data_IF_021890365745
#
_entry.id   IF_021890365745
#
_cell.length_a   1.000
_cell.length_b   1.000
_cell.length_c   1.000
_cell.angle_alpha   90.00
_cell.angle_beta   90.00
_cell.angle_gamma   90.00
#
_symmetry.space_group_name_H-M   'P 1'
#
loop_
_entity.id
_entity.type
_entity.pdbx_description
1 polymer ?
#
# COMPACT_ATOMS: atom_id res chain seq x y z
N UNK A 1 24.40 -30.28 46.52
CA UNK A 1 25.02 -31.25 46.27
C UNK A 1 25.96 -30.78 44.87
N UNK A 2 27.00 -30.38 45.09
CA UNK A 2 27.98 -30.14 43.40
C UNK A 2 28.07 -31.56 42.20
N UNK A 3 27.80 -31.36 40.85
CA UNK A 3 28.80 -32.26 39.91
C UNK A 3 29.25 -31.52 38.77
N UNK A 4 30.13 -31.11 38.89
CA UNK A 4 31.30 -30.71 38.42
C UNK A 4 31.16 -31.49 37.07
N UNK A 5 31.09 -30.37 35.62
CA UNK A 5 32.43 -31.26 34.63
C UNK A 5 32.29 -32.49 34.03
N UNK A 6 32.25 -31.95 32.38
CA UNK A 6 33.08 -32.60 31.20
C UNK A 6 33.42 -31.87 29.92
N UNK A 7 34.68 -31.57 29.80
CA UNK A 7 34.84 -30.70 28.74
C UNK A 7 35.07 -31.94 27.57
N UNK A 8 34.78 -31.83 26.16
CA UNK A 8 35.29 -32.88 25.23
C UNK A 8 34.89 -31.61 24.01
N UNK A 9 36.56 -31.32 23.69
CA UNK A 9 37.17 -31.94 22.33
C UNK A 9 37.13 -32.05 21.15
N UNK A 10 37.21 -30.63 20.24
CA UNK A 10 37.47 -30.65 19.31
C UNK A 10 37.58 -31.64 18.14
N UNK A 11 36.71 -32.00 16.73
CA UNK A 11 37.15 -32.70 15.79
C UNK A 11 37.17 -31.94 14.51
N UNK A 12 38.06 -31.24 13.83
CA UNK A 12 38.48 -30.64 12.55
C UNK A 12 37.68 -31.18 11.38
N UNK A 13 37.49 -30.59 10.60
CA UNK A 13 36.75 -30.89 9.48
C UNK A 13 37.41 -29.73 8.49
N UNK A 14 38.59 -30.24 7.68
CA UNK A 14 39.24 -29.26 6.66
C UNK A 14 38.58 -29.36 5.61
N UNK A 15 38.05 -28.44 5.03
CA UNK A 15 37.49 -27.94 3.82
C UNK A 15 38.70 -27.51 2.43
N UNK A 16 38.68 -27.81 1.47
CA UNK A 16 40.22 -27.34 0.40
C UNK A 16 40.21 -25.82 0.02
N UNK A 17 41.05 -25.01 0.33
CA UNK A 17 41.24 -23.55 -0.23
C UNK A 17 41.14 -23.70 -1.66
N UNK A 18 40.01 -23.18 -1.85
CA UNK A 18 39.93 -22.50 -3.52
C UNK A 18 41.29 -21.42 -3.41
N UNK A 19 41.71 -21.20 -4.05
CA UNK A 19 42.49 -19.96 -4.26
C UNK A 19 41.63 -18.60 -5.05
N UNK A 20 41.67 -17.72 -4.52
CA UNK A 20 41.21 -16.66 -4.95
C UNK A 20 42.36 -15.65 -5.82
N UNK A 21 41.89 -15.71 -7.51
CA UNK A 21 42.15 -14.92 -7.25
C UNK A 21 42.50 -13.64 -7.32
N UNK A 22 43.82 -12.68 -7.39
CA UNK A 22 43.66 -11.02 -7.16
C UNK A 22 42.53 -10.41 -7.60
N UNK A 23 41.14 -9.86 -6.88
CA UNK A 23 40.42 -8.84 -7.91
C UNK A 23 41.00 -7.62 -8.24
N UNK A 24 41.17 -6.99 -9.40
CA UNK A 24 41.65 -5.77 -9.48
C UNK A 24 41.47 -4.80 -9.23
N UNK A 25 41.90 -3.75 -8.33
CA UNK A 25 42.06 -2.60 -7.52
C UNK A 25 41.18 -1.70 -8.56
N UNK A 26 39.64 -1.49 -8.21
CA UNK A 26 39.54 -0.65 -8.99
C UNK A 26 39.78 0.83 -8.01
N UNK A 27 39.97 2.51 -9.05
CA UNK A 27 40.16 3.59 -7.89
C UNK A 27 38.51 3.68 -6.90
N UNK A 28 39.03 3.80 -5.59
CA UNK A 28 37.63 4.48 -5.34
C UNK A 28 36.91 5.70 -5.88
N UNK A 29 35.53 4.76 -6.69
CA UNK A 29 34.31 5.67 -6.97
C UNK A 29 33.90 6.73 -6.04
N UNK A 30 34.44 8.05 -6.32
CA UNK A 30 33.92 8.69 -5.71
C UNK A 30 32.08 9.00 -6.11
N UNK A 31 32.16 9.05 -4.84
CA UNK A 31 30.08 9.29 -5.28
C UNK A 31 29.70 7.52 -5.21
N UNK A 32 29.24 7.30 -3.47
CA UNK A 32 28.08 6.45 -3.26
C UNK A 32 26.93 6.93 -3.59
N UNK A 33 26.22 6.42 -4.46
CA UNK A 33 24.71 6.70 -4.82
C UNK A 33 23.93 6.89 -2.74
N UNK A 34 23.51 8.42 -2.62
CA UNK A 34 23.22 8.53 -1.63
C UNK A 34 21.53 7.59 -1.66
N UNK A 35 21.26 6.83 -1.14
CA UNK A 35 20.11 5.76 -0.57
C UNK A 35 18.72 7.35 -0.60
N UNK A 36 18.26 7.39 -0.87
CA UNK A 36 17.02 7.94 -0.57
C UNK A 36 16.69 7.97 0.65
N UNK A 37 17.21 9.00 2.18
CA UNK A 37 16.65 8.80 3.49
C UNK A 37 15.48 8.79 3.81
N UNK A 38 15.03 7.91 4.61
CA UNK A 38 13.72 7.63 4.75
C UNK A 38 12.79 8.78 5.19
N UNK A 39 11.69 8.78 4.22
CA UNK A 39 11.12 10.44 4.72
C UNK A 39 10.80 10.61 5.94
N UNK A 40 11.52 11.89 6.10
CA UNK A 40 10.91 12.55 7.22
C UNK A 40 9.16 12.64 7.72
N UNK A 41 9.12 12.75 9.15
CA UNK A 41 7.79 12.74 9.34
C UNK A 41 6.92 14.48 8.91
N UNK A 42 8.01 15.26 8.38
CA UNK A 42 7.25 16.68 7.68
C UNK A 42 6.93 16.42 6.25
N UNK A 43 7.41 15.13 5.74
CA UNK A 43 7.40 15.54 4.25
C UNK A 43 5.37 14.21 3.56
N UNK A 44 5.04 13.97 5.00
CA UNK A 44 3.55 13.48 4.77
C UNK A 44 2.67 15.08 5.21
N UNK A 45 1.73 14.62 4.73
CA UNK A 45 0.56 15.15 4.60
C UNK A 45 -0.52 14.58 5.62
N UNK A 46 -1.29 14.65 6.26
CA UNK A 46 -2.85 14.24 7.15
C UNK A 46 -3.97 14.71 6.17
N UNK A 47 -4.51 13.70 5.71
CA UNK A 47 -5.80 13.86 4.74
C UNK A 47 -6.65 14.70 5.53
N UNK A 48 -7.58 15.09 5.51
CA UNK A 48 -9.17 15.90 5.91
C UNK A 48 -9.64 14.72 6.04
N UNK A 49 -10.17 14.00 7.45
CA UNK A 49 -11.19 12.99 7.88
C UNK A 49 -12.42 13.46 7.02
N UNK A 50 -12.73 15.07 6.43
CA UNK A 50 -14.28 14.97 6.17
C UNK A 50 -14.13 14.77 4.40
N UNK A 51 -13.23 14.56 3.54
CA UNK A 51 -12.10 14.27 2.62
C UNK A 51 -11.98 12.91 1.98
N UNK A 52 -11.98 11.91 3.11
CA UNK A 52 -11.56 10.75 3.50
C UNK A 52 -12.84 10.28 3.13
N UNK A 53 -13.22 9.12 2.04
CA UNK A 53 -14.20 8.22 1.95
C UNK A 53 -13.43 6.49 2.10
N UNK A 54 -14.56 6.24 2.90
CA UNK A 54 -14.17 4.63 3.71
C UNK A 54 -15.62 4.14 2.99
N UNK A 55 -14.82 3.00 1.89
CA UNK A 55 -15.83 2.01 1.30
C UNK A 55 -15.64 0.66 2.08
N UNK A 56 -16.07 0.00 2.24
CA UNK A 56 -16.43 -1.31 3.34
C UNK A 56 -16.92 -2.27 2.28
N UNK A 57 -15.83 -3.21 1.60
CA UNK A 57 -16.36 -4.35 0.69
C UNK A 57 -16.30 -5.21 1.49
N UNK A 58 -16.64 -7.13 0.73
CA UNK A 58 -16.58 -8.27 0.79
C UNK A 58 -14.90 -8.82 0.96
N UNK A 59 -14.51 -7.55 0.10
CA UNK A 59 -13.00 -8.28 -0.38
C UNK A 59 -12.02 -7.27 0.51
N UNK A 60 -12.72 -6.17 1.14
CA UNK A 60 -11.84 -5.80 2.00
C UNK A 60 -12.24 -3.70 1.95
N UNK A 61 -11.69 -3.44 2.77
CA UNK A 61 -11.55 -2.11 3.16
C UNK A 61 -10.93 -0.79 1.85
N UNK A 62 -11.72 -0.13 1.20
CA UNK A 62 -10.59 0.69 0.38
C UNK A 62 -11.14 2.08 1.03
N UNK A 63 -9.62 2.85 1.14
CA UNK A 63 -9.77 4.49 1.53
C UNK A 63 -9.80 5.23 0.25
N UNK A 64 -10.52 6.03 -0.15
CA UNK A 64 -10.52 7.28 -1.08
C UNK A 64 -10.24 8.58 -0.26
N UNK A 65 -9.04 9.56 -0.58
CA UNK A 65 -8.84 10.48 -0.48
C UNK A 65 -9.50 11.28 -1.52
N UNK A 66 -10.62 12.18 -1.07
CA UNK A 66 -11.55 13.08 -2.40
C UNK A 66 -10.69 14.56 -2.23
N UNK A 67 -10.41 15.11 -3.80
CA UNK A 67 -9.55 16.42 -3.90
C UNK A 67 -11.15 16.99 -4.32
N UNK A 68 -11.82 17.98 -3.23
CA UNK A 68 -12.04 19.66 -3.55
C UNK A 68 -12.21 20.37 -4.12
N UNK A 69 -10.58 20.42 -4.21
CA UNK A 69 -9.79 21.61 -5.17
C UNK A 69 -9.90 21.59 -6.38
N UNK A 70 -10.30 20.14 -7.01
CA UNK A 70 -10.14 20.11 -8.24
C UNK A 70 -11.38 19.58 -8.63
N UNK A 71 -12.14 19.07 -8.00
CA UNK A 71 -13.64 18.89 -8.41
C UNK A 71 -15.01 19.24 -7.06
N UNK A 72 -14.89 20.28 -7.48
CA UNK A 72 -15.88 20.64 -5.94
C UNK A 72 -17.55 20.14 -5.65
N UNK A 73 -18.00 20.19 -6.80
CA UNK A 73 -19.01 19.71 -7.27
C UNK A 73 -19.61 17.76 -6.92
N UNK A 74 -18.32 17.35 -7.65
CA UNK A 74 -18.29 15.52 -7.28
C UNK A 74 -18.46 15.27 -5.86
N UNK A 75 -17.45 16.21 -4.83
CA UNK A 75 -16.78 15.81 -3.72
C UNK A 75 -18.31 15.93 -3.07
N UNK A 76 -18.94 16.91 -2.90
CA UNK A 76 -20.13 17.65 -2.83
C UNK A 76 -21.14 16.35 -2.94
N UNK A 77 -21.02 16.27 -4.27
CA UNK A 77 -22.35 15.54 -4.27
C UNK A 77 -21.96 13.69 -3.96
N UNK A 78 -21.14 12.92 -3.74
CA UNK A 78 -21.05 11.79 -3.03
C UNK A 78 -20.63 12.35 -1.58
N UNK A 79 -20.23 13.21 -0.96
CA UNK A 79 -20.56 13.17 0.16
C UNK A 79 -22.18 12.87 0.70
N UNK A 80 -22.51 13.69 -0.15
CA UNK A 80 -24.29 13.82 0.25
C UNK A 80 -25.01 12.64 -0.13
N UNK A 81 -24.48 11.83 -1.06
CA UNK A 81 -25.17 10.22 -1.42
C UNK A 81 -24.78 9.47 -0.54
N UNK A 82 -23.36 9.23 -0.17
CA UNK A 82 -22.67 8.06 0.96
C UNK A 82 -23.52 8.76 2.20
N UNK A 83 -23.82 9.89 3.03
CA UNK A 83 -24.47 10.23 3.96
C UNK A 83 -25.81 9.31 3.97
N UNK A 84 -26.58 9.88 2.89
CA UNK A 84 -27.76 9.28 2.64
C UNK A 84 -28.03 7.41 2.29
N UNK A 85 -26.70 7.16 2.34
CA UNK A 85 -26.70 5.71 2.35
C UNK A 85 -26.96 4.82 1.21
N UNK A 86 -27.34 5.66 -0.15
CA UNK A 86 -27.63 5.27 -1.72
C UNK A 86 -26.56 4.14 -1.60
N UNK A 87 -25.30 4.12 -1.48
CA UNK A 87 -23.95 3.36 -1.41
C UNK A 87 -24.27 2.17 -1.10
N UNK A 88 -24.69 1.85 0.28
CA UNK A 88 -25.17 0.52 0.81
C UNK A 88 -25.32 -0.57 0.40
N UNK A 89 -25.23 -1.63 0.36
CA UNK A 89 -25.16 -2.73 -0.30
C UNK A 89 -25.35 -3.15 -1.64
N UNK A 90 -24.90 -1.73 -2.60
CA UNK A 90 -24.37 -2.06 -4.17
C UNK A 90 -23.25 -2.74 -4.48
N UNK A 91 -23.29 -3.61 -5.30
CA UNK A 91 -22.67 -4.55 -6.53
C UNK A 91 -21.67 -3.54 -6.99
N UNK A 92 -20.21 -3.79 -7.35
CA UNK A 92 -19.25 -3.46 -9.06
C UNK A 92 -20.34 -4.67 -9.91
N UNK A 93 -21.80 -4.09 -10.55
CA UNK A 93 -21.71 -4.43 -11.86
C UNK A 93 -20.71 -4.79 -13.01
N UNK A 94 -20.25 -3.91 -12.85
CA UNK A 94 -19.07 -3.30 -14.16
C UNK A 94 -17.70 -3.75 -13.80
N UNK A 95 -16.91 -5.24 -13.87
CA UNK A 95 -15.31 -5.15 -13.53
C UNK A 95 -14.24 -5.59 -15.06
N UNK A 96 -13.30 -4.79 -15.54
CA UNK A 96 -12.84 -4.99 -16.58
C UNK A 96 -11.68 -4.80 -16.09
N UNK A 97 -10.81 -6.26 -16.31
CA UNK A 97 -9.14 -6.14 -15.79
C UNK A 97 -8.31 -5.51 -16.47
N UNK A 98 -7.39 -5.00 -15.30
CA UNK A 98 -6.25 -4.15 -16.19
C UNK A 98 -7.23 -2.35 -16.38
N UNK A 99 -8.16 -2.19 -16.25
CA UNK A 99 -8.80 -0.70 -16.38
C UNK A 99 -9.46 -0.08 -15.43
N UNK A 100 -10.60 -0.93 -15.30
CA UNK A 100 -11.95 -0.53 -13.64
C UNK A 100 -13.04 -1.59 -13.83
N UNK A 101 -13.27 -0.52 -12.06
CA UNK A 101 -14.60 -1.53 -11.76
C UNK A 101 -15.48 -0.35 -11.47
N UNK A 102 -16.48 -0.39 -11.69
CA UNK A 102 -17.91 0.92 -12.10
C UNK A 102 -19.11 0.25 -10.54
N UNK A 103 -19.32 1.15 -9.94
CA UNK A 103 -20.15 1.16 -9.19
C UNK A 103 -21.53 2.26 -8.97
N UNK A 104 -21.88 1.90 -8.27
CA UNK A 104 -22.75 3.10 -7.50
C UNK A 104 -24.58 3.21 -8.29
N UNK A 105 -24.95 2.64 -8.85
CA UNK A 105 -26.14 2.39 -9.51
C UNK A 105 -26.67 1.70 -8.40
N UNK A 106 -28.42 2.32 -8.29
CA UNK A 106 -29.25 2.00 -7.64
C UNK A 106 -30.07 0.93 -8.09
N UNK A 107 -29.85 0.59 -9.35
CA UNK A 107 -30.62 -0.88 -9.94
C UNK A 107 -29.46 -1.75 -10.22
N UNK A 108 -28.43 -1.63 -10.00
CA UNK A 108 -27.01 -2.19 -10.58
C UNK A 108 -26.94 -2.81 -12.19
N UNK A 109 -27.75 -2.25 -13.03
CA UNK A 109 -27.78 -2.04 -14.26
C UNK A 109 -27.11 -1.20 -15.02
N UNK A 110 -26.46 -0.37 -14.51
CA UNK A 110 -25.70 0.83 -15.45
C UNK A 110 -26.30 2.24 -16.17
N UNK A 111 -27.47 2.09 -15.58
CA UNK A 111 -28.35 2.99 -16.47
C UNK A 111 -28.86 3.71 -14.96
N UNK A 112 -29.57 3.66 -13.70
CA UNK A 112 -29.79 4.33 -12.83
C UNK A 112 -28.81 5.02 -12.63
N UNK A 113 -29.97 6.37 -11.82
CA UNK A 113 -29.23 7.44 -11.51
C UNK A 113 -29.70 7.52 -9.90
N UNK A 114 -29.28 8.79 -9.25
CA UNK A 114 -30.10 9.30 -8.55
C UNK A 114 -30.91 10.01 -8.53
N UNK A 115 -32.13 10.32 -7.40
CA UNK A 115 -33.30 11.43 -7.79
C UNK A 115 -32.98 12.63 -8.04
N UNK A 116 -31.80 13.10 -7.39
CA UNK A 116 -30.99 14.17 -7.29
C UNK A 116 -30.75 15.02 -8.42
N UNK A 117 -30.62 15.86 -9.06
CA UNK A 117 -30.48 16.73 -10.18
C UNK A 117 -28.98 16.47 -10.52
#
# INVERSE_FOLDING_TARGET
MIRTVLFAAALSAAAPAVAQTPKPNLPPVAGSPVAPGEPAAADWRTPNPDDVLVIDTNKGRIIVEMLPEVAPNHVSRIKELTRSGLYNGRSFFRVIDQFMAQTGDPEDRGTGGSDKP
#
